data_IF_520475363909
#
_entry.id   IF_520475363909
#
_cell.length_a   1.000
_cell.length_b   1.000
_cell.length_c   1.000
_cell.angle_alpha   90.00
_cell.angle_beta   90.00
_cell.angle_gamma   90.00
#
_symmetry.space_group_name_H-M   'P 1'
#
loop_
_entity.id
_entity.type
_entity.pdbx_description
1 polymer ?
#
# COMPACT_ATOMS: atom_id res chain seq x y z
N UNK A 1 14.91 4.85 -13.61
CA UNK A 1 15.04 3.35 -12.79
C UNK A 1 14.07 3.99 -11.43
N UNK A 2 12.73 3.63 -11.31
CA UNK A 2 11.97 4.50 -9.93
C UNK A 2 12.14 3.80 -8.86
N UNK A 3 13.26 4.53 -8.08
CA UNK A 3 13.56 3.80 -7.42
C UNK A 3 13.42 4.99 -5.73
N UNK A 4 13.15 4.79 -4.79
CA UNK A 4 13.12 5.68 -3.53
C UNK A 4 13.74 4.72 -2.14
N UNK A 5 14.10 5.84 -1.55
CA UNK A 5 14.79 5.08 0.07
C UNK A 5 14.40 6.43 0.76
N UNK A 6 13.75 6.36 2.15
CA UNK A 6 13.02 6.34 3.14
C UNK A 6 13.09 6.40 4.64
N UNK A 7 14.10 7.26 4.98
CA UNK A 7 14.19 7.11 6.76
C UNK A 7 13.74 7.76 7.49
N UNK A 8 12.55 7.61 8.94
CA UNK A 8 11.57 8.02 9.90
C UNK A 8 11.72 7.99 11.25
N UNK A 9 12.68 8.73 11.82
CA UNK A 9 13.07 8.49 13.19
C UNK A 9 12.08 9.34 14.10
N UNK A 10 11.58 8.91 14.89
CA UNK A 10 10.48 9.87 16.29
C UNK A 10 10.76 8.96 17.05
N UNK A 11 10.31 9.55 18.11
CA UNK A 11 10.19 8.92 19.50
C UNK A 11 9.72 7.63 19.86
N UNK A 12 8.71 7.30 18.56
CA UNK A 12 7.90 5.80 18.62
C UNK A 12 8.50 5.04 17.88
N UNK A 13 9.24 5.64 16.77
CA UNK A 13 9.37 4.51 15.61
C UNK A 13 10.49 4.80 14.97
N UNK A 14 11.40 4.05 14.56
CA UNK A 14 12.74 3.88 13.74
C UNK A 14 12.87 3.17 12.25
N UNK A 15 12.32 3.65 11.07
CA UNK A 15 12.05 2.83 10.00
C UNK A 15 13.53 3.48 9.08
N UNK A 16 13.27 2.41 8.29
CA UNK A 16 13.77 2.25 6.78
C UNK A 16 13.73 2.06 5.96
N UNK A 17 12.86 2.60 4.75
CA UNK A 17 12.27 1.52 3.85
C UNK A 17 12.51 2.13 2.21
N UNK A 18 12.80 0.75 1.49
CA UNK A 18 12.71 1.22 -0.05
C UNK A 18 12.00 1.15 -0.99
N UNK A 19 11.37 1.37 -1.78
CA UNK A 19 11.03 0.95 -3.13
C UNK A 19 11.70 0.92 -3.98
N UNK A 20 11.12 -0.26 -5.07
CA UNK A 20 11.68 0.12 -6.09
C UNK A 20 10.43 -0.51 -7.23
N UNK A 21 9.81 0.51 -7.68
CA UNK A 21 8.14 -0.14 -8.40
C UNK A 21 8.44 -0.70 -9.85
N UNK A 22 9.79 -0.49 -10.31
CA UNK A 22 9.75 -1.17 -11.44
C UNK A 22 10.93 -3.15 -11.27
N UNK A 23 10.61 -3.40 -10.14
CA UNK A 23 10.60 -4.39 -9.68
C UNK A 23 10.34 -5.68 -10.30
N UNK A 24 11.00 -6.71 -9.01
CA UNK A 24 10.36 -8.14 -9.18
C UNK A 24 9.41 -9.00 -8.56
N UNK A 25 9.19 -7.64 -7.63
CA UNK A 25 8.57 -8.79 -6.24
C UNK A 25 8.93 -9.11 -5.44
N UNK A 26 10.32 -8.69 -5.11
CA UNK A 26 10.92 -8.77 -3.91
C UNK A 26 10.98 -8.67 -2.54
N UNK A 27 10.61 -9.08 -1.61
CA UNK A 27 10.90 -8.35 -0.35
C UNK A 27 11.92 -8.72 0.80
N UNK A 28 12.05 -8.03 1.33
CA UNK A 28 12.55 -8.00 2.89
C UNK A 28 12.17 -7.04 4.42
N UNK A 29 11.59 -7.65 5.11
CA UNK A 29 10.56 -6.96 5.82
C UNK A 29 10.63 -7.49 6.94
N UNK A 30 10.90 -6.63 8.02
CA UNK A 30 11.04 -7.04 9.23
C UNK A 30 10.45 -5.83 10.33
N UNK A 31 9.41 -5.57 10.64
CA UNK A 31 8.23 -4.56 10.87
C UNK A 31 8.01 -5.12 12.61
N UNK A 32 8.43 -6.32 13.40
CA UNK A 32 8.05 -6.71 14.19
C UNK A 32 7.25 -7.25 14.49
N UNK A 33 6.08 -7.10 13.33
CA UNK A 33 4.47 -7.54 13.40
C UNK A 33 4.42 -8.62 12.43
N UNK A 34 4.55 -9.89 12.12
CA UNK A 34 4.44 -10.84 11.48
C UNK A 34 3.36 -10.87 10.47
N UNK A 35 2.24 -10.87 11.16
CA UNK A 35 1.02 -10.47 9.89
C UNK A 35 1.34 -8.97 9.35
N UNK A 36 1.69 -8.22 9.70
CA UNK A 36 2.08 -7.23 8.96
C UNK A 36 3.04 -7.37 7.65
N UNK A 37 4.09 -7.73 8.12
CA UNK A 37 4.85 -8.42 7.36
C UNK A 37 4.33 -9.44 5.97
N UNK A 38 3.55 -10.19 6.43
CA UNK A 38 3.28 -11.20 5.34
C UNK A 38 2.01 -10.25 4.36
N UNK A 39 1.62 -9.31 5.11
CA UNK A 39 0.28 -8.37 4.43
C UNK A 39 1.45 -7.69 3.59
N UNK A 40 2.53 -6.98 4.01
CA UNK A 40 3.50 -5.68 2.48
C UNK A 40 3.70 -7.34 1.64
N UNK A 41 4.12 -8.22 2.08
CA UNK A 41 4.71 -8.96 1.21
C UNK A 41 3.54 -9.43 -0.15
N UNK A 42 2.53 -9.32 0.23
CA UNK A 42 1.24 -9.55 -0.90
C UNK A 42 1.62 -7.83 -1.62
N UNK A 43 1.46 -6.89 -1.09
CA UNK A 43 1.69 -5.93 -2.21
C UNK A 43 3.04 -6.18 -2.82
N UNK A 44 4.08 -6.25 -2.33
CA UNK A 44 5.17 -6.52 -3.09
C UNK A 44 5.34 -7.50 -4.21
N UNK A 45 4.98 -8.86 -3.90
CA UNK A 45 4.67 -9.72 -4.61
C UNK A 45 4.04 -9.77 -5.80
N UNK A 46 2.65 -9.01 -5.57
CA UNK A 46 1.54 -8.94 -6.37
C UNK A 46 1.58 -7.85 -7.21
N UNK A 47 2.15 -6.85 -6.52
CA UNK A 47 2.45 -5.29 -7.49
C UNK A 47 4.10 -5.34 -8.21
N UNK A 48 4.67 -7.18 -8.12
CA UNK A 48 6.07 -6.62 -8.84
C UNK A 48 6.68 -5.75 -8.61
N UNK A 49 6.43 -5.10 -7.21
CA UNK A 49 7.46 -3.93 -6.45
C UNK A 49 8.24 -4.88 -5.83
N UNK A 50 9.67 -4.39 -6.01
CA UNK A 50 10.80 -4.69 -4.84
C UNK A 50 10.73 -3.95 -3.35
N UNK A 51 9.96 -4.24 -2.48
CA UNK A 51 9.63 -3.72 -0.91
C UNK A 51 11.18 -3.48 0.05
N UNK A 52 11.45 -3.28 0.70
CA UNK A 52 12.19 -3.44 2.06
C UNK A 52 11.50 -2.60 3.18
N UNK A 53 11.25 -2.95 4.00
CA UNK A 53 10.73 -2.36 5.02
C UNK A 53 12.02 -3.03 6.46
N UNK A 54 12.39 -2.11 7.25
CA UNK A 54 13.40 -2.17 8.50
C UNK A 54 12.40 -1.25 9.27
N UNK A 55 11.75 -1.75 10.61
CA UNK A 55 11.21 -0.84 11.37
C UNK A 55 11.90 -1.71 13.23
N UNK A 56 11.89 -0.45 13.80
CA UNK A 56 11.80 -0.77 15.58
C UNK A 56 10.96 0.20 16.07
N UNK A 57 9.51 -0.15 16.20
CA UNK A 57 8.98 0.44 16.92
C UNK A 57 8.65 0.26 18.33
N UNK A 58 7.73 0.66 19.15
CA UNK A 58 7.17 0.96 20.44
C UNK A 58 6.11 -0.57 21.17
N UNK A 59 6.68 -1.68 20.32
CA UNK A 59 5.36 -2.71 20.44
C UNK A 59 4.93 -3.30 21.52
N UNK A 60 5.88 -2.93 22.82
CA UNK A 60 5.54 -3.08 23.96
C UNK A 60 3.93 -2.25 24.30
N UNK A 61 3.91 -1.40 23.37
CA UNK A 61 2.63 -0.69 23.72
C UNK A 61 1.43 -1.38 23.19
N UNK A 62 1.86 -1.07 21.67
CA UNK A 62 0.87 -2.29 20.69
C UNK A 62 1.57 -1.80 19.30
N UNK A 63 0.91 -2.38 18.47
CA UNK A 63 1.09 -2.50 16.77
C UNK A 63 0.99 -0.98 16.11
N UNK A 64 -0.22 0.19 16.74
CA UNK A 64 -0.42 1.08 16.10
C UNK A 64 0.53 2.23 15.62
N UNK A 65 1.38 2.39 16.22
CA UNK A 65 2.17 3.57 15.67
C UNK A 65 3.53 2.68 14.69
N UNK A 66 3.70 1.40 14.93
CA UNK A 66 4.95 0.84 13.82
C UNK A 66 4.00 0.60 12.38
N UNK A 67 2.65 0.30 12.64
CA UNK A 67 1.93 0.43 11.17
C UNK A 67 1.60 1.27 10.66
N UNK A 68 0.99 2.52 11.19
CA UNK A 68 0.76 3.91 10.33
C UNK A 68 1.94 4.06 10.34
N UNK A 69 3.18 4.25 10.60
CA UNK A 69 4.32 4.77 10.23
C UNK A 69 4.97 4.14 9.47
N UNK A 70 5.18 2.75 9.13
CA UNK A 70 5.51 2.09 8.12
C UNK A 70 4.66 2.52 6.79
N UNK A 71 3.21 2.41 7.19
CA UNK A 71 2.25 3.00 5.98
C UNK A 71 2.61 4.59 5.63
N UNK A 72 2.69 5.69 6.05
CA UNK A 72 4.07 7.12 5.82
C UNK A 72 5.20 6.78 5.54
N UNK A 73 5.37 6.05 5.87
CA UNK A 73 7.64 6.11 4.88
C UNK A 73 7.13 5.19 3.71
N UNK A 74 6.56 4.20 3.44
CA UNK A 74 6.09 3.63 2.37
C UNK A 74 5.35 4.69 1.26
N UNK A 75 4.29 5.22 1.53
CA UNK A 75 3.69 6.23 1.25
C UNK A 75 4.57 7.68 0.41
N UNK A 76 5.34 8.15 1.45
CA UNK A 76 6.81 8.84 1.23
C UNK A 76 7.66 8.19 -0.07
N UNK A 77 7.83 7.38 0.54
CA UNK A 77 9.27 6.60 -0.38
C UNK A 77 8.27 6.19 -2.16
N UNK A 78 6.92 5.75 -2.09
CA UNK A 78 6.14 5.76 -3.58
C UNK A 78 5.94 6.84 -4.29
N UNK A 79 5.52 7.96 -3.69
CA UNK A 79 5.45 9.01 -3.94
C UNK A 79 7.20 9.90 -4.93
N UNK A 80 8.06 9.53 -4.10
CA UNK A 80 9.54 9.63 -4.55
C UNK A 80 9.91 9.01 -6.17
N UNK A 81 9.61 7.76 -5.89
CA UNK A 81 9.87 7.27 -6.71
C UNK A 81 9.47 7.28 -7.90
N UNK A 82 7.64 7.80 -7.59
CA UNK A 82 6.58 8.15 -9.33
C UNK A 82 7.69 9.28 -9.71
N UNK A 83 7.74 9.96 -9.06
CA UNK A 83 8.39 11.21 -10.05
C UNK A 83 7.50 12.60 -10.45
N UNK A 84 7.87 12.28 -11.87
CA UNK A 84 6.40 13.44 -12.36
C UNK A 84 5.44 12.92 -12.48
N UNK A 85 5.17 11.81 -12.58
CA UNK A 85 4.15 11.08 -13.23
C UNK A 85 3.48 10.87 -14.44
N UNK A 86 4.58 11.66 -15.33
CA UNK A 86 4.19 11.38 -17.14
C UNK A 86 4.11 9.95 -17.61
N UNK A 87 3.33 9.90 -18.63
CA UNK A 87 3.49 8.71 -19.23
C UNK A 87 2.87 7.48 -18.29
N UNK A 88 2.74 7.51 -16.96
CA UNK A 88 1.62 6.39 -16.06
C UNK A 88 0.60 5.98 -16.64
N UNK A 89 -0.34 5.02 -16.39
CA UNK A 89 -1.86 5.07 -16.60
C UNK A 89 -2.83 5.86 -15.68
N UNK A 90 -2.19 6.29 -14.31
CA UNK A 90 -2.50 6.88 -13.38
C UNK A 90 -3.48 6.30 -12.60
N UNK A 91 -4.75 6.01 -13.49
CA UNK A 91 -6.54 5.05 -12.87
C UNK A 91 -6.16 3.59 -12.59
N UNK A 92 -6.29 2.45 -11.75
CA UNK A 92 -6.37 0.76 -12.30
C UNK A 92 -7.28 0.74 -11.39
N UNK A 93 -7.66 -0.31 -11.17
CA UNK A 93 -8.44 -1.12 -10.36
C UNK A 93 -8.23 -2.96 -10.41
N UNK A 94 -8.36 -3.44 -9.15
CA UNK A 94 -8.28 -4.91 -9.13
C UNK A 94 -9.55 -5.47 -8.64
N UNK A 95 -9.91 -6.79 -8.70
CA UNK A 95 -10.49 -7.44 -7.85
C UNK A 95 -9.78 -8.98 -7.77
N UNK A 96 -9.66 -9.19 -6.21
CA UNK A 96 -8.96 -10.64 -5.79
C UNK A 96 -9.85 -10.95 -4.97
N UNK A 97 -9.98 -12.31 -5.62
CA UNK A 97 -10.37 -13.49 -4.58
C UNK A 97 -9.28 -14.13 -3.90
N UNK A 98 -9.97 -14.65 -2.61
CA UNK A 98 -9.37 -16.32 -1.77
C UNK A 98 -10.68 -16.58 -1.17
N UNK A 99 -10.30 -17.55 -1.66
CA UNK A 99 -11.71 -18.85 -1.16
C UNK A 99 -13.14 -18.04 -1.13
N UNK A 100 -13.52 -17.66 0.21
CA UNK A 100 -14.74 -17.32 0.06
C UNK A 100 -14.99 -15.62 -0.11
N UNK A 101 -13.69 -14.86 -0.10
CA UNK A 101 -13.76 -13.65 0.12
C UNK A 101 -13.18 -12.98 -0.69
N UNK A 102 -13.74 -11.82 -1.20
CA UNK A 102 -13.37 -11.35 -2.42
C UNK A 102 -13.50 -9.73 -1.86
N UNK A 103 -12.13 -8.81 -2.63
CA UNK A 103 -12.39 -7.10 -2.44
C UNK A 103 -11.96 -7.01 -3.87
N UNK A 104 -12.43 -5.24 -3.90
CA UNK A 104 -12.11 -4.73 -4.84
C UNK A 104 -11.41 -3.48 -4.72
N UNK A 105 -10.16 -2.99 -4.96
CA UNK A 105 -9.77 -2.40 -4.85
C UNK A 105 -9.22 -1.19 -6.39
N UNK A 106 -9.73 0.48 -5.97
CA UNK A 106 -9.41 1.10 -7.14
C UNK A 106 -8.81 2.28 -6.74
N UNK A 107 -8.06 3.01 -7.28
CA UNK A 107 -7.00 4.03 -7.40
C UNK A 107 -6.66 5.38 -7.94
N UNK A 108 -6.68 6.40 -8.04
CA UNK A 108 -6.35 7.32 -8.81
C UNK A 108 -4.94 8.39 -8.25
N UNK A 109 -3.72 7.84 -8.88
CA UNK A 109 -2.87 8.73 -8.74
C UNK A 109 -3.24 10.54 -8.79
N UNK A 110 -4.19 10.82 -8.07
CA UNK A 110 -4.82 12.14 -8.51
C UNK A 110 -3.95 13.40 -7.78
N UNK A 111 -2.89 13.42 -7.21
CA UNK A 111 -2.09 14.38 -6.04
C UNK A 111 -2.81 14.48 -4.71
N UNK A 112 -3.97 14.00 -4.88
CA UNK A 112 -4.66 14.22 -3.42
C UNK A 112 -5.04 13.56 -2.81
N UNK A 113 -4.61 13.50 -1.29
CA UNK A 113 -5.15 12.27 -0.33
C UNK A 113 -6.78 12.01 -0.29
N UNK A 114 -7.26 10.84 -0.39
CA UNK A 114 -8.51 10.31 0.12
C UNK A 114 -8.92 8.49 -0.16
N UNK A 115 -8.95 8.27 1.43
CA UNK A 115 -9.10 7.26 1.26
C UNK A 115 -11.14 6.85 1.74
N UNK A 116 -11.77 5.86 1.16
CA UNK A 116 -12.74 5.26 1.26
C UNK A 116 -12.23 3.98 1.49
N UNK A 117 -12.92 3.38 2.53
CA UNK A 117 -12.40 1.78 3.40
C UNK A 117 -14.12 1.61 3.96
N UNK A 118 -14.34 0.51 2.90
CA UNK A 118 -15.72 0.20 2.99
C UNK A 118 -15.28 -1.60 3.26
N UNK A 119 -14.82 -1.56 4.44
CA UNK A 119 -14.55 -3.17 5.15
C UNK A 119 -15.09 -2.92 6.69
N UNK A 120 -15.60 -4.65 6.32
CA UNK A 120 -16.58 -4.90 7.81
C UNK A 120 -15.97 -6.17 8.12
N UNK A 121 -14.95 -6.52 9.11
CA UNK A 121 -13.87 -7.85 9.02
C UNK A 121 -14.86 -8.53 10.18
N UNK A 122 -14.50 -9.44 10.02
CA UNK A 122 -15.37 -10.39 11.10
C UNK A 122 -15.34 -11.00 12.68
N UNK A 123 -13.93 -10.55 12.88
CA UNK A 123 -13.30 -10.40 13.74
C UNK A 123 -12.46 -9.29 14.48
N UNK A 124 -12.18 -8.49 15.30
CA UNK A 124 -10.89 -8.40 15.82
C UNK A 124 -9.93 -8.33 15.55
N UNK A 125 -9.79 -9.29 15.54
CA UNK A 125 -8.22 -9.69 15.44
C UNK A 125 -7.84 -11.22 15.06
N UNK A 126 -6.50 -11.03 13.93
CA UNK A 126 -5.96 -11.98 13.33
C UNK A 126 -5.00 -12.25 13.80
N UNK A 127 -4.78 -13.54 14.86
CA UNK A 127 -3.65 -13.30 15.92
C UNK A 127 -3.57 -12.67 16.38
N UNK A 128 -2.56 -11.93 16.86
CA UNK A 128 -1.91 -10.42 17.64
C UNK A 128 -2.49 -9.44 16.64
N UNK A 129 -2.71 -9.25 15.52
CA UNK A 129 -2.86 -8.30 15.01
C UNK A 129 -4.21 -7.70 15.24
N UNK A 130 -4.33 -6.53 15.51
CA UNK A 130 -5.50 -5.53 15.29
C UNK A 130 -6.30 -5.53 13.95
N UNK A 131 -7.35 -5.68 13.08
CA UNK A 131 -7.84 -5.62 12.28
C UNK A 131 -7.90 -4.36 11.86
N UNK A 132 -8.13 -2.98 12.96
CA UNK A 132 -8.05 -2.09 12.40
C UNK A 132 -7.25 -1.21 11.90
N UNK A 133 -5.92 -1.93 12.34
CA UNK A 133 -4.43 -1.40 12.07
C UNK A 133 -4.52 -1.51 10.18
N UNK A 134 -5.44 -1.98 9.64
CA UNK A 134 -5.59 -2.34 8.04
C UNK A 134 -5.92 -0.81 7.46
N UNK A 135 -6.87 -0.35 8.30
CA UNK A 135 -7.28 0.89 7.36
C UNK A 135 -6.51 1.97 7.76
N UNK A 136 -5.63 2.08 9.28
CA UNK A 136 -4.27 2.83 9.79
C UNK A 136 -3.11 2.49 8.97
N UNK A 137 -2.51 1.63 8.24
CA UNK A 137 -1.67 1.31 7.38
C UNK A 137 -2.26 2.00 5.86
N UNK A 138 -3.21 2.13 5.20
CA UNK A 138 -3.82 3.05 3.74
C UNK A 138 -3.96 4.29 4.64
N UNK A 139 -4.58 4.95 5.65
CA UNK A 139 -4.50 6.17 5.68
C UNK A 139 -3.36 6.77 5.57
N UNK A 140 -2.15 5.65 6.60
CA UNK A 140 -0.72 6.58 6.37
C UNK A 140 -0.47 6.72 4.94
N UNK A 141 -0.22 5.78 4.30
CA UNK A 141 0.34 5.27 2.82
C UNK A 141 -0.48 6.55 2.18
N UNK A 142 -1.76 7.04 1.97
CA UNK A 142 -2.73 7.42 1.03
C UNK A 142 -2.41 9.05 1.01
N UNK A 143 -2.38 9.55 2.61
CA UNK A 143 -1.66 10.56 2.68
C UNK A 143 -0.24 11.19 2.51
N UNK A 144 0.22 9.86 1.81
CA UNK A 144 1.89 10.59 2.01
C UNK A 144 2.37 10.33 0.75
N UNK A 145 1.46 8.95 0.06
CA UNK A 145 1.61 8.73 -1.81
C UNK A 145 0.46 10.18 -2.18
N UNK A 146 -0.42 11.09 -1.86
CA UNK A 146 -1.02 11.59 -2.12
C UNK A 146 -2.42 10.70 -3.77
N UNK A 147 -2.41 9.92 -3.04
CA UNK A 147 -3.22 9.27 -3.96
C UNK A 147 -5.04 9.14 -3.00
N UNK A 148 -5.87 9.16 -4.52
CA UNK A 148 -7.61 8.76 -3.81
C UNK A 148 -7.67 7.11 -4.05
N UNK A 149 -7.82 6.69 -3.11
CA UNK A 149 -8.13 5.10 -2.68
C UNK A 149 -9.18 4.59 -2.27
N UNK A 150 -10.15 3.80 -3.45
CA UNK A 150 -11.32 3.04 -2.94
C UNK A 150 -11.20 1.38 -2.10
N UNK A 151 -11.40 1.12 -1.16
CA UNK A 151 -11.22 -0.37 -0.73
C UNK A 151 -12.71 -0.58 -0.24
N UNK A 152 -12.93 -1.60 -1.16
CA UNK A 152 -14.34 -2.79 -0.43
C UNK A 152 -13.96 -3.83 -0.63
N UNK A 153 -14.30 -4.08 1.05
CA UNK A 153 -14.61 -5.95 0.67
C UNK A 153 -16.23 -6.22 0.35
N UNK A 154 -16.56 -7.25 -0.37
CA UNK A 154 -17.54 -7.50 -1.23
C UNK A 154 -18.02 -8.13 -0.48
N UNK A 155 -17.19 -9.50 -0.09
CA UNK A 155 -17.47 -10.56 0.54
C UNK A 155 -16.39 -11.21 1.35
N UNK A 156 -16.90 -12.06 2.46
CA UNK A 156 -15.49 -12.59 3.45
C UNK A 156 -16.06 -12.96 4.18
N UNK A 157 -15.91 -14.18 4.93
CA UNK A 157 -16.02 -14.67 6.60
C UNK A 157 -14.92 -15.08 7.62
N UNK A 158 -13.46 -15.38 7.00
CA UNK A 158 -13.15 -15.36 7.06
C UNK A 158 -11.53 -14.06 7.11
N UNK A 159 -11.54 -13.19 8.36
CA UNK A 159 -11.11 -11.98 8.85
C UNK A 159 -9.31 -12.05 8.18
N UNK A 160 -8.94 -12.89 8.13
CA UNK A 160 -7.48 -13.19 7.48
C UNK A 160 -7.43 -12.98 5.58
N UNK A 161 -8.80 -14.02 4.95
CA UNK A 161 -8.75 -13.88 3.93
C UNK A 161 -9.04 -12.39 3.67
N UNK A 162 -10.37 -11.46 3.96
CA UNK A 162 -10.46 -10.35 3.94
C UNK A 162 -9.38 -9.70 4.00
N UNK A 163 -8.56 -9.38 4.47
CA UNK A 163 -7.52 -8.82 4.65
C UNK A 163 -6.46 -8.64 3.61
N UNK A 164 -5.95 -9.83 3.54
CA UNK A 164 -5.06 -10.56 2.33
C UNK A 164 -5.41 -10.25 0.91
N UNK A 165 -7.17 -10.41 0.43
CA UNK A 165 -7.69 -9.76 -0.45
C UNK A 165 -7.77 -8.44 -0.88
N UNK A 166 -7.46 -7.69 0.29
CA UNK A 166 -7.19 -6.36 0.00
C UNK A 166 -5.93 -5.78 0.03
N UNK A 167 -4.87 -6.19 0.41
CA UNK A 167 -3.44 -5.86 -0.23
C UNK A 167 -2.97 -6.73 -0.82
N UNK A 168 -3.65 -7.99 -1.70
CA UNK A 168 -3.63 -8.41 -3.09
C UNK A 168 -3.93 -7.44 -3.84
N UNK A 169 -5.21 -7.15 -4.13
CA UNK A 169 -5.74 -6.28 -4.95
C UNK A 169 -5.21 -4.94 -4.70
N UNK A 170 -5.01 -4.20 -3.80
CA UNK A 170 -4.24 -3.20 -3.50
C UNK A 170 -2.50 -3.03 -4.47
N UNK A 171 -1.80 -4.07 -4.20
CA UNK A 171 -0.77 -4.50 -5.22
C UNK A 171 -0.89 -4.34 -6.55
N UNK A 172 -1.92 -5.16 -7.10
CA UNK A 172 -2.28 -5.26 -8.47
C UNK A 172 -2.83 -3.84 -8.87
N UNK A 173 -3.44 -3.23 -8.00
CA UNK A 173 -3.98 -2.15 -8.61
C UNK A 173 -2.63 -0.84 -8.78
N UNK A 174 -2.24 -0.73 -7.66
CA UNK A 174 -0.57 0.30 -7.70
C UNK A 174 -0.02 -0.30 -9.54
N UNK A 175 0.11 -1.34 -9.31
CA UNK A 175 1.10 -1.67 -10.06
C UNK A 175 0.55 -1.35 -11.60
N UNK A 176 -0.62 -1.78 -11.74
CA UNK A 176 -1.28 -1.38 -13.00
C UNK A 176 -1.62 0.34 -13.30
N UNK A 177 -1.29 0.97 -12.35
CA UNK A 177 -1.84 2.47 -12.24
C UNK A 177 -0.14 3.15 -12.36
N UNK A 178 0.80 2.74 -12.21
CA UNK A 178 2.15 3.48 -12.08
C UNK A 178 3.11 2.35 -13.71
N UNK A 179 2.14 1.68 -14.48
CA UNK A 179 2.55 1.54 -15.44
C UNK A 179 2.96 2.17 -16.34
N UNK A 180 3.62 2.10 -17.55
CA UNK A 180 3.84 3.12 -18.60
C UNK A 180 3.12 2.82 -19.56
N UNK A 181 2.22 3.77 -20.10
CA UNK A 181 1.21 3.87 -21.37
C UNK A 181 2.42 4.27 -22.41
N UNK A 182 2.87 3.59 -23.75
CA UNK A 182 3.08 4.02 -24.64
C UNK A 182 2.68 5.16 -25.33
N UNK A 183 1.53 4.91 -25.45
CA UNK A 183 0.73 5.62 -26.14
C UNK A 183 0.77 7.12 -25.10
N UNK A 184 1.08 7.27 -24.22
CA UNK A 184 0.92 8.77 -23.26
C UNK A 184 2.67 9.09 -22.49
N UNK A 185 3.67 8.20 -23.64
CA UNK A 185 5.06 9.24 -22.97
C UNK A 185 4.95 10.46 -23.51
N UNK A 186 5.80 10.43 -22.03
CA UNK A 186 6.30 12.24 -22.11
C UNK A 186 4.67 13.25 -21.82
N UNK A 187 3.40 12.59 -21.87
CA UNK A 187 2.42 13.49 -21.34
C UNK A 187 1.75 13.12 -19.86
N UNK A 188 1.84 14.19 -19.74
CA UNK A 188 0.81 14.52 -18.16
C UNK A 188 -0.83 13.61 -18.45
N UNK A 189 -0.73 12.65 -17.81
CA UNK A 189 -2.63 12.07 -17.42
C UNK A 189 -3.15 12.82 -16.61
N UNK A 190 -3.66 14.03 -17.22
CA UNK A 190 -4.51 14.96 -16.90
C UNK A 190 -4.89 16.26 -17.78
N UNK A 191 -5.94 16.48 -17.67
CA UNK A 191 -6.55 17.29 -18.88
C UNK A 191 -6.43 18.82 -18.26
N UNK A 192 -6.17 19.03 -16.79
CA UNK A 192 -5.28 20.26 -16.37
C UNK A 192 -3.66 20.33 -16.11
N UNK A 193 -3.29 19.77 -17.00
CA UNK A 193 -1.33 19.53 -17.22
C UNK A 193 -0.42 19.40 -16.07
N UNK A 194 -1.42 19.15 -14.74
CA UNK A 194 -0.71 18.62 -13.43
C UNK A 194 -1.93 17.69 -13.01
N UNK A 195 -0.68 17.20 -11.78
CA UNK A 195 -1.17 16.65 -10.93
C UNK A 195 -0.48 16.32 -9.48
#
# INVERSE_FOLDING_TARGET
MRKAEVSRDTLETKIAVSINLDGTGVSKLQSGVGFFDHMLDQIARHGMMDISVACQGDLHIDAHHTVEDVGIALGQAFKQALGDKKGIRRYAHAYVPLDEALSRVVLDISGRPGLEFNVEFTRARIGEFDVDLVREFFQGFVNHAAITLHIDNLRGTNAHHQAETIYKAFGRALRAAVELDPRMAGIMPSTKGSL
#
